data_IF_278454154888
#
_entry.id   IF_278454154888
#
_cell.length_a   1.000
_cell.length_b   1.000
_cell.length_c   1.000
_cell.angle_alpha   90.00
_cell.angle_beta   90.00
_cell.angle_gamma   90.00
#
_symmetry.space_group_name_H-M   'P 1'
#
loop_
_entity.id
_entity.type
_entity.pdbx_description
1 polymer ?
2 non-polymer ?
3 water ?
#
# COMPACT_ATOMS: atom_id res chain seq x y z
N UNK A 1 -9.76 -3.25 -1.03
CA UNK A 1 -8.89 -4.40 -1.11
C UNK A 1 -7.46 -4.02 -1.04
N UNK A 2 -6.73 -5.04 -0.75
CA UNK A 2 -5.33 -5.02 -0.60
C UNK A 2 -4.59 -4.96 -1.90
N UNK A 3 -3.43 -4.37 -1.80
CA UNK A 3 -2.52 -4.19 -2.89
C UNK A 3 -1.87 -5.51 -3.19
N UNK A 4 -1.49 -5.66 -4.43
CA UNK A 4 -0.86 -6.87 -4.83
C UNK A 4 0.66 -6.83 -4.70
N UNK A 5 1.26 -7.81 -3.99
CA UNK A 5 2.71 -7.83 -3.88
C UNK A 5 3.28 -8.47 -5.15
N UNK A 6 4.56 -8.21 -5.36
CA UNK A 6 5.28 -8.75 -6.48
C UNK A 6 5.26 -10.27 -6.39
N UNK A 7 4.95 -10.96 -7.51
CA UNK A 7 4.90 -12.42 -7.55
C UNK A 7 3.54 -13.02 -7.15
N UNK A 8 2.54 -12.15 -6.92
CA UNK A 8 1.21 -12.60 -6.55
C UNK A 8 0.76 -13.73 -7.45
N UNK A 9 0.90 -13.52 -8.74
CA UNK A 9 0.51 -14.54 -9.70
C UNK A 9 1.09 -14.23 -11.05
N UNK A 10 1.34 -15.24 -11.85
CA UNK A 10 1.88 -15.00 -13.17
C UNK A 10 3.03 -14.03 -13.27
N UNK A 11 4.04 -14.16 -12.43
CA UNK A 11 5.19 -13.27 -12.52
C UNK A 11 4.93 -11.76 -12.30
N UNK A 12 3.97 -11.41 -11.45
CA UNK A 12 3.61 -10.02 -11.14
C UNK A 12 4.67 -9.13 -10.49
N UNK A 13 4.78 -7.89 -11.04
CA UNK A 13 5.68 -6.81 -10.61
C UNK A 13 4.88 -5.54 -10.58
N UNK A 14 5.06 -4.77 -9.52
CA UNK A 14 4.38 -3.52 -9.36
C UNK A 14 5.04 -2.42 -10.19
N UNK A 15 6.27 -2.68 -10.69
CA UNK A 15 7.08 -1.76 -11.54
C UNK A 15 7.55 -2.55 -12.79
N UNK A 16 6.83 -2.31 -13.88
CA UNK A 16 7.00 -2.97 -15.20
C UNK A 16 8.44 -3.41 -15.50
N UNK A 17 9.30 -2.42 -15.57
CA UNK A 17 10.73 -2.59 -15.90
C UNK A 17 11.35 -3.82 -15.23
N UNK A 18 11.02 -4.03 -13.97
CA UNK A 18 11.57 -5.15 -13.20
C UNK A 18 11.46 -6.47 -13.98
N UNK A 19 10.49 -6.52 -14.89
CA UNK A 19 10.18 -7.74 -15.68
C UNK A 19 10.99 -7.83 -16.99
N UNK A 20 11.92 -6.93 -17.17
CA UNK A 20 12.74 -6.87 -18.40
C UNK A 20 13.27 -8.26 -18.84
N UNK A 21 13.25 -9.23 -17.91
CA UNK A 21 13.82 -10.59 -18.14
C UNK A 21 12.83 -11.63 -18.71
N UNK A 22 11.57 -11.25 -18.77
CA UNK A 22 10.52 -12.14 -19.24
C UNK A 22 10.38 -12.10 -20.74
N UNK A 23 10.27 -13.30 -21.28
CA UNK A 23 10.17 -13.52 -22.70
C UNK A 23 8.94 -12.89 -23.29
N UNK A 24 7.90 -12.79 -22.48
CA UNK A 24 6.60 -12.27 -22.93
C UNK A 24 6.49 -10.75 -22.72
N UNK A 25 7.45 -10.19 -22.00
CA UNK A 25 7.46 -8.74 -21.70
C UNK A 25 7.96 -7.94 -22.91
N UNK A 26 7.46 -6.73 -23.04
CA UNK A 26 7.81 -5.83 -24.11
C UNK A 26 7.69 -4.43 -23.56
N UNK A 27 8.63 -3.55 -23.89
CA UNK A 27 8.62 -2.17 -23.44
C UNK A 27 7.33 -1.45 -23.78
N UNK A 28 6.70 -0.81 -22.80
CA UNK A 28 5.46 -0.09 -23.08
C UNK A 28 4.22 -0.82 -22.62
N UNK A 29 4.43 -2.08 -22.24
CA UNK A 29 3.39 -2.97 -21.75
C UNK A 29 3.09 -2.71 -20.28
N UNK A 30 1.83 -2.36 -19.99
CA UNK A 30 1.39 -2.03 -18.64
C UNK A 30 -0.03 -2.43 -18.33
N UNK A 31 -0.30 -2.62 -17.05
CA UNK A 31 -1.62 -2.99 -16.61
C UNK A 31 -2.69 -2.06 -17.12
N UNK A 32 -2.38 -0.77 -17.14
CA UNK A 32 -3.35 0.22 -17.59
C UNK A 32 -3.68 0.20 -19.07
N UNK A 33 -2.88 -0.53 -19.80
CA UNK A 33 -3.08 -0.65 -21.20
C UNK A 33 -3.30 -2.12 -21.54
N UNK A 34 -3.74 -2.87 -20.52
CA UNK A 34 -4.00 -4.29 -20.64
C UNK A 34 -5.48 -4.54 -20.73
N UNK A 35 -5.82 -5.57 -21.44
CA UNK A 35 -7.19 -5.90 -21.61
C UNK A 35 -7.89 -6.33 -20.32
N UNK A 36 -7.15 -6.87 -19.34
CA UNK A 36 -7.79 -7.30 -18.09
C UNK A 36 -8.05 -6.16 -17.11
N UNK A 37 -7.52 -4.98 -17.41
CA UNK A 37 -7.65 -3.79 -16.58
C UNK A 37 -9.08 -3.27 -16.45
N UNK A 38 -9.51 -3.14 -15.19
CA UNK A 38 -10.85 -2.66 -14.86
C UNK A 38 -10.87 -1.22 -14.30
N UNK A 39 -9.86 -0.43 -14.68
CA UNK A 39 -9.71 0.97 -14.26
C UNK A 39 -9.34 1.19 -12.81
N UNK A 40 -8.86 2.43 -12.51
CA UNK A 40 -8.44 2.90 -11.17
C UNK A 40 -9.60 3.02 -10.21
N UNK A 41 -9.43 2.35 -9.10
CA UNK A 41 -10.37 2.28 -8.01
C UNK A 41 -9.99 3.28 -6.95
N UNK A 42 -8.71 3.40 -6.89
CA UNK A 42 -7.99 4.27 -6.05
C UNK A 42 -6.93 4.83 -6.97
N UNK A 43 -6.26 5.80 -6.45
CA UNK A 43 -5.21 6.57 -7.04
C UNK A 43 -3.94 5.81 -7.50
N UNK A 44 -3.88 5.35 -8.77
CA UNK A 44 -2.70 4.62 -9.28
C UNK A 44 -2.83 3.10 -9.19
N UNK A 45 -3.94 2.68 -8.56
CA UNK A 45 -4.31 1.28 -8.33
C UNK A 45 -5.71 0.92 -8.86
N UNK A 46 -5.82 -0.19 -9.62
CA UNK A 46 -7.12 -0.63 -10.17
C UNK A 46 -7.43 -2.13 -10.07
N UNK A 47 -8.55 -2.53 -10.70
CA UNK A 47 -8.95 -3.93 -10.68
C UNK A 47 -8.38 -4.68 -11.86
N UNK A 48 -8.31 -5.99 -11.68
CA UNK A 48 -7.84 -6.92 -12.68
C UNK A 48 -9.01 -7.91 -12.88
N UNK A 49 -9.58 -8.04 -14.12
CA UNK A 49 -10.72 -8.96 -14.37
C UNK A 49 -10.35 -10.45 -14.45
N UNK A 50 -9.03 -10.71 -14.45
CA UNK A 50 -8.44 -12.05 -14.50
C UNK A 50 -8.64 -12.67 -13.12
N UNK A 51 -9.21 -13.82 -13.12
CA UNK A 51 -9.52 -14.54 -11.93
C UNK A 51 -8.37 -14.82 -11.02
N UNK A 52 -7.18 -14.76 -11.53
CA UNK A 52 -6.11 -15.04 -10.63
C UNK A 52 -5.70 -13.85 -9.76
N UNK A 53 -6.27 -12.69 -10.07
CA UNK A 53 -6.02 -11.39 -9.44
C UNK A 53 -7.28 -10.79 -8.86
N UNK A 54 -8.19 -11.62 -8.46
CA UNK A 54 -9.43 -11.11 -7.97
C UNK A 54 -9.60 -10.63 -6.58
N UNK A 55 -8.66 -10.85 -5.73
CA UNK A 55 -8.90 -10.37 -4.42
C UNK A 55 -8.17 -9.10 -4.15
N UNK A 56 -7.17 -8.84 -4.97
CA UNK A 56 -6.32 -7.69 -4.82
C UNK A 56 -6.45 -6.56 -5.81
N UNK A 57 -5.68 -5.53 -5.51
CA UNK A 57 -5.61 -4.36 -6.34
C UNK A 57 -4.32 -4.53 -7.09
N UNK A 58 -4.28 -4.03 -8.30
CA UNK A 58 -3.10 -4.10 -9.13
C UNK A 58 -2.65 -2.64 -9.38
N UNK A 59 -1.40 -2.42 -9.79
CA UNK A 59 -0.87 -1.07 -10.02
C UNK A 59 -0.73 -0.64 -11.48
N UNK A 60 -1.28 0.54 -11.79
CA UNK A 60 -1.23 1.10 -13.13
C UNK A 60 0.08 0.86 -13.86
N UNK A 61 1.22 0.97 -13.15
CA UNK A 61 2.53 0.75 -13.79
C UNK A 61 3.09 -0.66 -13.65
N UNK A 62 2.23 -1.61 -13.22
CA UNK A 62 2.60 -3.02 -13.02
C UNK A 62 2.61 -3.84 -14.32
N UNK A 63 2.80 -5.18 -14.21
CA UNK A 63 2.85 -6.14 -15.36
C UNK A 63 2.80 -7.58 -14.87
N UNK A 64 2.02 -8.41 -15.57
CA UNK A 64 1.86 -9.84 -15.29
C UNK A 64 2.03 -10.57 -16.58
N UNK A 65 2.60 -11.77 -16.49
CA UNK A 65 2.88 -12.60 -17.66
C UNK A 65 1.66 -12.93 -18.53
N UNK A 66 0.47 -12.70 -17.99
CA UNK A 66 -0.74 -12.98 -18.73
C UNK A 66 -1.32 -11.73 -19.31
N UNK A 67 -0.43 -10.81 -19.65
CA UNK A 67 -0.81 -9.55 -20.23
C UNK A 67 -1.41 -9.79 -21.62
N UNK A 68 -2.38 -8.96 -21.96
CA UNK A 68 -3.09 -8.98 -23.24
C UNK A 68 -3.34 -7.54 -23.67
N UNK A 69 -3.00 -7.22 -24.91
CA UNK A 69 -3.21 -5.89 -25.33
C UNK A 69 -4.60 -5.56 -25.55
N UNK A 70 -4.77 -4.33 -25.25
CA UNK A 70 -5.99 -3.70 -25.38
C UNK A 70 -5.84 -2.33 -26.03
N UNK A 71 -7.02 -1.87 -26.40
CA UNK A 71 -7.34 -0.62 -27.05
C UNK A 71 -7.62 0.43 -26.00
N UNK B 1 11.57 7.20 24.71
CA UNK B 1 12.11 6.76 23.44
C UNK B 1 12.11 7.90 22.41
N UNK B 2 12.99 7.80 21.40
CA UNK B 2 13.08 8.79 20.35
C UNK B 2 11.77 8.84 19.61
N UNK B 3 11.41 10.01 19.09
CA UNK B 3 10.16 10.13 18.36
C UNK B 3 10.31 9.50 17.01
N UNK B 4 9.24 8.91 16.46
CA UNK B 4 9.34 8.30 15.13
C UNK B 4 9.48 9.35 14.03
N UNK B 5 10.24 8.97 13.02
CA UNK B 5 10.55 9.78 11.84
C UNK B 5 9.69 9.30 10.66
N UNK B 6 9.08 10.20 9.86
CA UNK B 6 8.28 9.72 8.71
C UNK B 6 8.99 8.56 7.99
N UNK B 7 8.24 7.50 7.59
CA UNK B 7 8.80 6.35 6.86
C UNK B 7 9.45 5.26 7.72
N UNK B 8 9.35 5.43 9.03
CA UNK B 8 9.89 4.50 10.01
C UNK B 8 9.60 3.04 9.63
N UNK B 9 8.34 2.71 9.60
CA UNK B 9 7.91 1.39 9.24
C UNK B 9 6.56 1.53 8.59
N UNK B 10 6.26 0.68 7.64
CA UNK B 10 4.98 0.74 6.97
C UNK B 10 4.55 2.06 6.47
N UNK B 11 5.45 2.81 5.88
CA UNK B 11 5.02 4.07 5.36
C UNK B 11 4.54 5.07 6.43
N UNK B 12 5.08 4.98 7.62
CA UNK B 12 4.67 5.83 8.68
C UNK B 12 4.79 7.33 8.37
N UNK B 13 3.78 8.03 8.86
CA UNK B 13 3.60 9.43 8.73
C UNK B 13 3.14 10.01 10.10
N UNK B 14 3.74 11.16 10.46
CA UNK B 14 3.48 11.91 11.70
C UNK B 14 2.27 12.83 11.49
N UNK B 15 1.91 12.95 10.20
CA UNK B 15 0.78 13.72 9.72
C UNK B 15 -0.03 12.86 8.75
N UNK B 16 -0.99 12.17 9.33
CA UNK B 16 -1.86 11.30 8.60
C UNK B 16 -2.28 11.87 7.25
N UNK B 17 -2.56 13.17 7.17
CA UNK B 17 -2.96 13.76 5.89
C UNK B 17 -1.97 13.48 4.79
N UNK B 18 -0.76 13.24 5.22
CA UNK B 18 0.34 12.96 4.34
C UNK B 18 0.28 11.55 3.70
N UNK B 19 -0.45 10.61 4.35
CA UNK B 19 -0.61 9.20 3.89
C UNK B 19 -1.73 9.06 2.83
N UNK B 20 -2.32 10.22 2.52
CA UNK B 20 -3.42 10.52 1.57
C UNK B 20 -3.59 9.62 0.34
N UNK B 21 -2.58 9.58 -0.49
CA UNK B 21 -2.65 8.77 -1.68
C UNK B 21 -2.28 7.32 -1.45
N UNK B 22 -2.63 6.80 -0.28
CA UNK B 22 -2.35 5.42 0.04
C UNK B 22 -3.68 4.75 -0.03
N UNK B 23 -3.74 3.76 -0.85
CA UNK B 23 -4.92 3.00 -1.10
C UNK B 23 -5.71 2.56 0.10
N UNK B 24 -5.00 2.23 1.14
CA UNK B 24 -5.62 1.77 2.35
C UNK B 24 -6.09 2.88 3.26
N UNK B 25 -5.49 4.04 3.10
CA UNK B 25 -5.81 5.19 3.90
C UNK B 25 -7.24 5.68 3.76
N UNK B 26 -7.85 5.99 4.89
CA UNK B 26 -9.21 6.50 4.91
C UNK B 26 -9.21 7.72 5.84
N UNK B 27 -10.06 8.74 5.59
CA UNK B 27 -10.15 9.95 6.44
C UNK B 27 -10.59 9.52 7.83
N UNK B 28 -9.97 9.91 8.94
CA UNK B 28 -10.51 9.43 10.24
C UNK B 28 -9.64 8.35 10.88
N UNK B 29 -8.66 7.98 10.12
CA UNK B 29 -7.73 6.99 10.55
C UNK B 29 -6.46 7.67 11.05
N UNK B 30 -6.25 7.54 12.36
CA UNK B 30 -5.15 8.10 13.13
C UNK B 30 -4.47 7.07 14.05
N UNK B 31 -3.20 7.29 14.49
CA UNK B 31 -2.60 6.34 15.42
C UNK B 31 -3.48 6.29 16.70
N UNK B 32 -4.08 7.44 17.07
CA UNK B 32 -4.96 7.62 18.25
C UNK B 32 -6.21 6.67 18.30
N UNK B 33 -6.90 6.43 17.14
CA UNK B 33 -8.11 5.56 17.07
C UNK B 33 -7.82 4.11 16.58
N UNK B 34 -6.51 3.83 16.59
CA UNK B 34 -5.90 2.58 16.19
C UNK B 34 -5.92 1.55 17.31
N UNK B 35 -6.03 0.30 16.89
CA UNK B 35 -6.05 -0.83 17.78
C UNK B 35 -4.64 -1.08 18.34
N UNK B 36 -3.60 -0.37 17.81
CA UNK B 36 -2.21 -0.54 18.28
C UNK B 36 -1.73 0.54 19.24
N UNK B 37 -2.65 1.46 19.54
CA UNK B 37 -2.42 2.58 20.43
C UNK B 37 -2.28 2.11 21.88
N UNK B 38 -1.02 2.13 22.36
CA UNK B 38 -0.63 1.74 23.70
C UNK B 38 -1.11 2.72 24.78
N UNK B 39 -0.50 3.90 24.84
CA UNK B 39 -0.85 4.91 25.82
C UNK B 39 -0.15 6.18 25.43
N UNK B 40 -0.68 7.28 25.86
CA UNK B 40 -0.04 8.50 25.54
C UNK B 40 1.13 8.70 26.48
N UNK B 41 2.09 9.46 26.02
CA UNK B 41 3.25 9.74 26.80
C UNK B 41 3.39 11.26 26.95
N UNK B 42 4.14 11.89 26.00
CA UNK B 42 4.41 13.35 25.98
C UNK B 42 4.12 14.18 24.70
N UNK B 43 3.34 15.29 24.86
CA UNK B 43 2.93 16.28 23.81
C UNK B 43 2.51 15.78 22.43
N UNK B 44 1.54 14.86 22.41
CA UNK B 44 1.01 14.28 21.19
C UNK B 44 1.59 12.90 20.88
N UNK B 45 2.64 12.56 21.59
CA UNK B 45 3.29 11.30 21.38
C UNK B 45 2.80 10.21 22.28
N UNK B 46 2.94 9.01 21.77
CA UNK B 46 2.53 7.87 22.49
C UNK B 46 3.25 6.64 22.04
N UNK B 47 2.72 5.53 22.49
CA UNK B 47 3.26 4.25 22.19
C UNK B 47 2.32 3.37 21.38
N UNK B 48 2.90 2.72 20.36
CA UNK B 48 2.24 1.80 19.43
C UNK B 48 2.55 0.36 19.82
N UNK B 49 1.55 -0.44 20.11
CA UNK B 49 1.85 -1.80 20.48
C UNK B 49 2.30 -2.66 19.31
N UNK B 50 1.95 -2.28 18.10
CA UNK B 50 2.42 -3.07 16.99
C UNK B 50 3.92 -3.31 17.11
N UNK B 51 4.29 -4.58 17.07
CA UNK B 51 5.67 -5.02 17.20
C UNK B 51 6.73 -4.26 16.40
N UNK B 52 6.32 -3.70 15.28
CA UNK B 52 7.18 -2.95 14.38
C UNK B 52 7.66 -1.55 14.86
N UNK B 53 6.94 -0.98 15.81
CA UNK B 53 7.25 0.34 16.34
C UNK B 53 7.66 0.32 17.79
N UNK B 54 8.25 -0.79 18.17
CA UNK B 54 8.69 -0.95 19.51
C UNK B 54 9.80 -0.06 20.05
N UNK B 55 10.52 0.74 19.23
CA UNK B 55 11.57 1.58 19.85
C UNK B 55 11.50 3.03 19.55
N UNK B 56 10.37 3.44 19.05
CA UNK B 56 10.17 4.82 18.71
C UNK B 56 8.93 5.34 19.39
N UNK B 57 8.72 6.63 19.39
CA UNK B 57 7.53 7.15 19.99
C UNK B 57 6.72 7.53 18.78
N UNK B 58 5.43 7.29 18.79
CA UNK B 58 4.67 7.68 17.64
C UNK B 58 3.72 8.80 18.01
N UNK B 59 3.21 9.43 16.97
CA UNK B 59 2.31 10.59 17.00
C UNK B 59 0.78 10.32 16.86
N UNK B 60 0.01 10.87 17.82
CA UNK B 60 -1.45 10.76 17.90
C UNK B 60 -2.18 10.98 16.57
N UNK B 61 -1.73 11.99 15.81
CA UNK B 61 -2.34 12.34 14.51
C UNK B 61 -1.67 11.67 13.29
N UNK B 62 -0.77 10.71 13.54
CA UNK B 62 -0.04 10.01 12.50
C UNK B 62 -0.75 8.78 12.01
N UNK B 63 -0.12 8.10 11.06
CA UNK B 63 -0.69 6.90 10.49
C UNK B 63 0.37 6.02 9.85
N UNK B 64 0.02 4.73 9.76
CA UNK B 64 0.80 3.64 9.15
C UNK B 64 -0.15 2.65 8.51
N UNK B 65 0.31 2.10 7.40
CA UNK B 65 -0.40 1.13 6.60
C UNK B 65 -0.83 -0.12 7.39
N UNK B 66 -0.45 -0.24 8.69
CA UNK B 66 -0.85 -1.42 9.49
C UNK B 66 -2.01 -1.20 10.46
N UNK B 67 -2.65 -0.07 10.18
CA UNK B 67 -3.78 0.50 10.86
C UNK B 67 -5.03 -0.39 10.94
N UNK B 68 -5.53 -0.53 12.16
CA UNK B 68 -6.72 -1.30 12.41
C UNK B 68 -7.61 -0.53 13.35
N UNK B 69 -8.90 -0.61 13.09
CA UNK B 69 -9.90 0.08 13.88
C UNK B 69 -9.99 -0.38 15.34
N UNK B 70 -9.94 0.58 16.26
CA UNK B 70 -10.02 0.25 17.66
C UNK B 70 -11.33 -0.45 17.92
N UNK B 71 -11.32 -1.36 18.87
CA UNK B 71 -12.52 -2.10 19.19
C UNK B 71 -13.29 -1.57 20.40
X LIG C 1 -2.05 -6.16 -15.03
X LIG C 1 -3.26 -7.25 -17.11
X LIG C 1 -4.08 -7.84 -14.66
X LIG C 1 -1.73 -8.75 -15.52
X LIG C 1 -3.73 -9.27 -16.32
X LIG C 1 -2.16 -7.82 -13.55
X LIG C 1 -1.07 -7.06 -16.81
X LIG C 1 -4.16 -5.85 -15.64
X LIG D 1 -0.19 4.37 14.40
X LIG D 1 -1.73 2.20 14.34
X LIG D 1 0.74 2.06 15.31
X LIG D 1 0.35 2.42 12.72
X LIG D 1 -0.22 0.63 13.90
X LIG D 1 1.81 3.50 14.00
X LIG D 1 -1.46 3.69 12.71
X LIG D 1 -0.95 3.22 16.15
#
# INVERSE_FOLDING_TARGET
EPRAEDGHAHDYVNEAADASGHPRYQEGQLCENCAFWGEAVQDGWGRCTHPDFDEVLVKAEGWCSVYAPASS
EPRAEDGHAHDYVNEAADASGHPRYQEGQLCENCAFWGEAVQDGWGRCTHPDFDEVLVKAEGWCSVYAPASS
SF4 FE1 FE2 FE3 FE4 S1 S2 S3 S4
SF4 FE1 FE2 FE3 FE4 S1 S2 S3 S4
#
